data_IF_753852221963
#
_entry.id   IF_753852221963
#
_cell.length_a   1.000
_cell.length_b   1.000
_cell.length_c   1.000
_cell.angle_alpha   90.00
_cell.angle_beta   90.00
_cell.angle_gamma   90.00
#
_symmetry.space_group_name_H-M   'P 1'
#
loop_
_entity.id
_entity.type
_entity.pdbx_description
1 polymer ?
#
# COMPACT_ATOMS: atom_id res chain seq x y z
N UNK A 1 2.92 -16.18 20.65
CA UNK A 1 2.85 -17.13 20.40
C UNK A 1 2.44 -17.24 18.88
N UNK A 2 2.97 -17.88 17.74
CA UNK A 2 2.57 -17.38 16.36
C UNK A 2 1.40 -18.75 15.91
N UNK A 3 0.56 -17.98 15.33
CA UNK A 3 -0.91 -18.72 14.65
C UNK A 3 -0.83 -19.47 13.32
N UNK A 4 0.41 -19.03 13.01
CA UNK A 4 0.60 -20.21 11.76
C UNK A 4 0.86 -19.28 10.45
N UNK A 5 0.90 -19.15 9.04
CA UNK A 5 0.77 -18.45 8.09
C UNK A 5 -0.05 -17.80 7.66
N UNK A 6 0.23 -16.87 7.21
CA UNK A 6 -0.77 -15.65 6.10
C UNK A 6 -0.23 -15.20 4.98
N UNK A 7 -1.23 -15.08 4.18
CA UNK A 7 -0.85 -14.19 2.54
C UNK A 7 -0.94 -12.74 2.96
N UNK A 8 -0.32 -11.42 2.59
CA UNK A 8 -0.63 -10.28 2.80
C UNK A 8 0.34 -9.50 2.41
N UNK A 9 -0.43 -8.28 1.66
CA UNK A 9 0.82 -7.51 1.17
C UNK A 9 2.01 -7.21 2.14
N UNK A 10 3.06 -6.62 1.35
CA UNK A 10 4.34 -6.79 1.99
C UNK A 10 4.80 -5.47 2.63
N UNK A 11 4.24 -4.33 2.14
CA UNK A 11 4.45 -2.92 2.77
C UNK A 11 3.74 -2.88 3.86
N UNK A 12 2.75 -4.10 4.59
CA UNK A 12 1.55 -4.06 5.91
C UNK A 12 2.81 -4.85 7.12
N UNK A 13 4.38 -5.19 6.30
CA UNK A 13 5.13 -6.31 7.38
C UNK A 13 6.87 -6.05 7.22
N UNK A 14 6.81 -4.99 6.78
CA UNK A 14 8.25 -4.60 6.55
C UNK A 14 9.19 -4.07 7.70
N UNK A 15 8.27 -3.80 8.76
CA UNK A 15 9.33 -3.39 10.09
C UNK A 15 8.91 -4.83 10.83
N UNK A 16 8.06 -5.61 10.53
CA UNK A 16 7.90 -6.66 10.99
C UNK A 16 8.97 -8.13 10.80
N UNK A 17 9.43 -7.82 9.42
CA UNK A 17 10.68 -8.62 8.64
C UNK A 17 12.01 -8.35 8.81
N UNK A 18 11.86 -6.79 9.25
CA UNK A 18 13.50 -5.86 9.29
C UNK A 18 13.44 -6.56 10.60
N UNK A 19 12.81 -6.64 11.72
CA UNK A 19 13.37 -7.20 12.80
C UNK A 19 13.40 -8.68 13.16
N UNK A 20 13.05 -9.35 12.34
CA UNK A 20 12.98 -10.93 12.37
C UNK A 20 11.99 -11.77 12.96
N UNK A 21 10.84 -10.56 13.46
CA UNK A 21 9.52 -10.96 14.41
C UNK A 21 8.96 -11.98 12.92
N UNK A 22 8.69 -11.68 11.70
CA UNK A 22 8.18 -12.63 11.12
C UNK A 22 9.64 -12.91 9.75
N UNK A 23 8.99 -13.79 9.32
CA UNK A 23 9.46 -14.80 8.09
C UNK A 23 9.23 -14.91 6.47
N UNK A 24 9.78 -14.87 5.67
CA UNK A 24 9.54 -15.41 4.74
C UNK A 24 9.23 -16.82 4.26
N UNK A 25 8.19 -17.75 4.48
CA UNK A 25 8.77 -19.30 4.66
C UNK A 25 8.89 -20.13 2.99
N UNK A 26 8.54 -19.10 2.18
CA UNK A 26 8.78 -19.22 0.69
C UNK A 26 8.93 -18.36 -0.09
N UNK A 27 10.10 -17.87 -0.92
CA UNK A 27 10.74 -16.89 -1.88
C UNK A 27 9.55 -17.00 -2.93
N UNK A 28 8.38 -16.14 -2.91
CA UNK A 28 7.00 -16.48 -4.36
C UNK A 28 6.07 -15.60 -3.51
N UNK A 29 6.12 -14.61 -4.06
CA UNK A 29 5.70 -13.36 -4.01
C UNK A 29 3.99 -13.66 -5.40
N UNK A 30 3.09 -13.15 -4.69
CA UNK A 30 1.87 -13.58 -5.46
C UNK A 30 1.48 -12.05 -6.19
N UNK A 31 1.67 -12.33 -7.32
CA UNK A 31 0.65 -10.96 -7.89
C UNK A 31 -0.82 -10.52 -7.25
N UNK A 32 -1.06 -9.46 -6.90
CA UNK A 32 -2.50 -9.52 -6.22
C UNK A 32 -3.29 -8.30 -8.17
N UNK A 33 -4.40 -9.05 -7.74
CA UNK A 33 -5.22 -8.12 -8.73
C UNK A 33 -5.78 -6.96 -8.08
N UNK A 34 -5.93 -6.72 -7.20
CA UNK A 34 -6.68 -5.86 -6.54
C UNK A 34 -5.81 -4.87 -6.22
N UNK A 35 -6.35 -3.65 -6.41
CA UNK A 35 -5.83 -1.89 -6.33
C UNK A 35 -6.41 -1.26 -5.56
N UNK A 36 -5.61 -0.18 -4.92
CA UNK A 36 -6.06 0.76 -3.72
C UNK A 36 -6.42 2.01 -4.80
N UNK A 37 -7.69 2.48 -4.15
CA UNK A 37 -8.34 3.37 -5.01
C UNK A 37 -8.37 4.68 -4.06
N UNK A 38 -8.55 6.03 -4.23
CA UNK A 38 -8.80 7.87 -4.11
C UNK A 38 -10.79 7.85 -4.32
N UNK A 39 -11.39 7.65 -3.77
CA UNK A 39 -13.06 7.88 -3.80
C UNK A 39 -13.40 9.56 -3.42
N UNK A 40 -14.13 9.87 -4.03
CA UNK A 40 -14.64 11.06 -4.36
C UNK A 40 -15.96 11.34 -4.54
N UNK A 41 -17.19 12.11 -4.24
CA UNK A 41 -18.20 12.53 -4.51
C UNK A 41 -18.32 13.41 -5.94
N UNK A 42 -18.55 12.86 -7.00
CA UNK A 42 -18.32 13.61 -8.43
C UNK A 42 -18.38 15.06 -8.11
N UNK A 43 -19.70 16.12 -7.77
CA UNK A 43 -19.91 16.92 -7.05
C UNK A 43 -18.36 17.30 -6.52
N UNK A 44 -17.43 17.10 -5.96
CA UNK A 44 -16.66 17.42 -5.21
C UNK A 44 -15.47 17.92 -5.69
N UNK A 45 -15.21 17.10 -7.40
CA UNK A 45 -14.29 17.06 -8.05
C UNK A 45 -13.91 18.65 -8.23
N UNK A 46 -14.69 19.65 -8.51
CA UNK A 46 -14.58 20.77 -8.12
C UNK A 46 -13.88 21.73 -7.50
N UNK A 47 -13.69 21.30 -6.20
CA UNK A 47 -14.03 21.75 -4.85
C UNK A 47 -11.85 21.89 -4.73
N UNK A 48 -11.40 22.84 -4.81
CA UNK A 48 -10.01 23.09 -5.05
C UNK A 48 -9.52 22.35 -3.86
N UNK A 49 -9.63 22.04 -2.63
CA UNK A 49 -9.00 21.71 -1.73
C UNK A 49 -8.52 19.85 -2.13
N UNK A 50 -9.82 19.00 -2.74
CA UNK A 50 -9.87 17.93 -3.90
C UNK A 50 -8.88 17.82 -4.37
N UNK A 51 -8.90 18.44 -5.81
CA UNK A 51 -8.42 18.54 -6.59
C UNK A 51 -6.91 18.66 -6.01
N UNK A 52 -6.31 19.82 -4.72
CA UNK A 52 -5.15 19.86 -4.81
C UNK A 52 -4.69 18.58 -3.90
N UNK A 53 -4.99 17.99 -3.14
CA UNK A 53 -5.08 16.30 -2.71
C UNK A 53 -5.02 15.59 -3.42
N UNK A 54 -5.67 15.28 -4.40
CA UNK A 54 -5.70 14.17 -5.33
C UNK A 54 -4.25 14.14 -6.25
N UNK A 55 -4.23 15.57 -6.43
CA UNK A 55 -3.46 15.81 -7.18
C UNK A 55 -1.39 15.76 -6.23
N UNK A 56 -1.98 15.98 -5.41
CA UNK A 56 -0.92 15.60 -4.29
C UNK A 56 -0.25 14.42 -4.21
N UNK A 57 -1.46 13.07 -3.39
CA UNK A 57 -1.20 11.95 -3.68
C UNK A 57 -0.55 11.44 -5.14
N UNK A 58 -1.20 11.83 -6.04
CA UNK A 58 -0.57 10.94 -7.28
C UNK A 58 1.07 11.53 -7.68
N UNK A 59 1.28 12.61 -6.98
CA UNK A 59 2.85 13.01 -6.94
C UNK A 59 3.59 12.09 -6.00
N UNK A 60 2.63 11.47 -4.64
CA UNK A 60 3.57 10.87 -4.07
C UNK A 60 4.05 9.45 -4.49
N UNK A 61 2.83 8.69 -5.44
CA UNK A 61 2.87 7.68 -6.21
C UNK A 61 3.97 7.41 -7.58
N UNK A 62 4.47 8.83 -7.71
CA UNK A 62 5.68 8.80 -8.92
C UNK A 62 6.96 8.63 -7.89
N UNK A 63 6.83 8.58 -6.41
CA UNK A 63 8.18 8.93 -5.82
C UNK A 63 8.82 7.21 -5.68
N UNK A 64 10.01 6.94 -5.91
CA UNK A 64 10.53 5.29 -6.25
C UNK A 64 10.14 4.69 -4.89
N UNK A 65 9.13 4.04 -4.51
CA UNK A 65 9.04 3.15 -3.49
C UNK A 65 10.84 2.66 -3.08
N UNK A 66 11.05 3.12 -1.56
CA UNK A 66 12.15 2.52 -1.12
C UNK A 66 11.96 1.03 -1.10
N UNK A 67 12.87 0.75 -1.77
CA UNK A 67 12.80 -1.32 -1.42
C UNK A 67 13.17 -1.51 -0.47
#
# INVERSE_FOLDING_TARGET
VGCGVALLPRFLVEEELADGKLIIPWPHALPSRDAYYLAYPEHAAEVPKIRVFVEWMLEQLDQPTPQ
#
